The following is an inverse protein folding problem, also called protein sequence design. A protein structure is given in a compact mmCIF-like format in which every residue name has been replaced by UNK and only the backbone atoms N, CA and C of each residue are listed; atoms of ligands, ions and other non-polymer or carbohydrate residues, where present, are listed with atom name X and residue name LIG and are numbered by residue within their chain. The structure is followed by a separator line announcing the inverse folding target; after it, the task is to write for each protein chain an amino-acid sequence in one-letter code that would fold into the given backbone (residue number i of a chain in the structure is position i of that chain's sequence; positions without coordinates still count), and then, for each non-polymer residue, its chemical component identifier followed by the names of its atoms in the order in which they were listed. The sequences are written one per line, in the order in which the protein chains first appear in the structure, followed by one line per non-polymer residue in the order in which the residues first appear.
data_IF_975158704962
#
_entry.id   IF_975158704962
#
_cell.length_a   1.000
_cell.length_b   1.000
_cell.length_c   1.000
_cell.angle_alpha   90.00
_cell.angle_beta   90.00
_cell.angle_gamma   90.00
#
_symmetry.space_group_name_H-M   'P 1'
#
loop_
_entity.id
_entity.type
_entity.pdbx_description
1 polymer ?
#
# COMPACT_ATOMS: atom_id res chain seq x y z
N UNK A 1 -4.48 -8.96 -6.67
CA UNK A 1 -5.51 -8.52 -7.60
C UNK A 1 -4.79 -7.23 -8.63
N UNK A 2 -4.74 -6.10 -7.48
CA UNK A 2 -4.02 -5.07 -8.49
C UNK A 2 -2.92 -5.49 -9.60
N UNK A 3 -1.59 -5.99 -8.86
CA UNK A 3 -0.36 -6.62 -9.22
C UNK A 3 -0.80 -7.37 -10.62
N UNK A 4 -1.45 -7.76 -10.63
CA UNK A 4 -2.08 -8.76 -11.63
C UNK A 4 -2.47 -8.29 -12.93
N UNK A 5 -3.72 -7.16 -12.21
CA UNK A 5 -4.15 -6.25 -13.23
C UNK A 5 -3.05 -5.55 -14.30
N UNK A 6 -2.20 -4.45 -13.24
CA UNK A 6 -0.83 -4.46 -13.99
C UNK A 6 -0.04 -5.04 -14.61
N UNK A 7 0.14 -6.23 -14.14
CA UNK A 7 1.25 -7.51 -14.94
C UNK A 7 -0.11 -8.06 -16.15
N UNK A 8 -1.23 -7.95 -16.22
CA UNK A 8 -2.13 -8.04 -17.56
C UNK A 8 -1.77 -6.88 -18.50
N UNK A 9 -2.14 -5.75 -17.97
CA UNK A 9 -2.18 -4.44 -18.93
C UNK A 9 -0.81 -4.06 -19.23
N UNK A 10 0.48 -4.47 -19.03
CA UNK A 10 1.80 -5.02 -19.32
C UNK A 10 1.74 -6.12 -20.48
N UNK A 11 1.31 -6.95 -20.42
CA UNK A 11 1.57 -8.12 -21.07
C UNK A 11 0.39 -8.04 -22.19
N UNK A 12 -0.43 -7.56 -22.09
CA UNK A 12 -1.42 -6.68 -23.45
C UNK A 12 -1.17 -5.68 -23.95
N UNK A 13 -0.16 -5.14 -23.81
CA UNK A 13 0.86 -4.31 -24.59
C UNK A 13 0.01 -2.79 -24.61
N UNK A 14 -1.19 -2.68 -23.90
CA UNK A 14 -2.21 -1.23 -23.96
C UNK A 14 -1.53 -0.23 -23.26
N UNK A 15 -0.57 0.77 -24.02
CA UNK A 15 0.09 2.11 -24.03
C UNK A 15 1.61 1.85 -24.38
N UNK A 16 2.41 1.18 -24.84
CA UNK A 16 3.77 1.39 -25.45
C UNK A 16 4.67 1.20 -24.51
N UNK A 17 6.07 1.33 -24.45
CA UNK A 17 7.17 1.15 -23.96
C UNK A 17 7.24 2.27 -23.08
N UNK A 18 6.12 3.66 -22.83
CA UNK A 18 6.20 4.55 -21.58
C UNK A 18 5.37 3.67 -20.43
N UNK A 19 4.54 3.35 -21.09
CA UNK A 19 3.59 2.02 -20.00
C UNK A 19 4.56 1.47 -18.96
N UNK A 20 5.01 0.31 -20.16
CA UNK A 20 6.12 -0.68 -19.67
C UNK A 20 6.65 -0.09 -17.88
N UNK A 21 7.12 1.37 -18.13
CA UNK A 21 7.77 1.49 -16.98
C UNK A 21 6.97 1.85 -16.14
N UNK A 22 5.35 2.17 -16.37
CA UNK A 22 4.45 2.54 -15.36
C UNK A 22 4.04 1.45 -14.96
N UNK A 23 3.73 -0.06 -15.53
CA UNK A 23 3.50 -1.17 -15.03
C UNK A 23 4.22 -1.62 -14.05
N UNK A 24 5.15 -1.56 -14.34
CA UNK A 24 6.22 -2.16 -13.31
C UNK A 24 6.56 -1.68 -12.13
N UNK A 25 6.26 -0.34 -12.09
CA UNK A 25 6.43 0.64 -10.82
C UNK A 25 4.94 0.35 -10.20
N UNK A 26 3.82 -0.26 -11.00
CA UNK A 26 2.71 -0.75 -10.12
C UNK A 26 3.01 -1.86 -9.63
N UNK A 27 3.58 -2.58 -10.45
CA UNK A 27 3.90 -4.04 -10.06
C UNK A 27 4.91 -4.07 -8.27
N UNK A 28 5.67 -3.18 -8.38
CA UNK A 28 6.56 -3.06 -7.07
C UNK A 28 5.58 -2.72 -5.98
N UNK A 29 4.83 -1.06 -6.26
CA UNK A 29 4.11 -0.80 -5.62
C UNK A 29 3.42 -1.70 -4.59
N UNK A 30 2.70 -2.69 -5.64
CA UNK A 30 1.36 -3.41 -5.16
C UNK A 30 1.77 -4.41 -4.14
N UNK A 31 3.12 -4.77 -4.28
CA UNK A 31 3.61 -5.70 -3.59
C UNK A 31 4.27 -4.87 -2.41
N UNK A 32 5.02 -3.79 -2.53
CA UNK A 32 5.30 -3.17 -1.25
C UNK A 32 4.24 -2.67 -0.52
N UNK A 33 3.25 -2.37 -0.83
CA UNK A 33 2.03 -2.28 -0.12
C UNK A 33 1.48 -3.32 0.55
N UNK A 34 1.24 -4.36 -0.01
CA UNK A 34 0.68 -5.63 0.35
C UNK A 34 1.95 -6.24 1.66
N UNK A 35 3.43 -6.20 1.78
CA UNK A 35 3.81 -6.69 2.08
C UNK A 35 3.96 -5.07 3.27
N UNK A 36 3.75 -4.37 3.83
CA UNK A 36 3.39 -3.02 4.66
C UNK A 36 2.33 -3.27 5.44
N UNK A 37 1.16 -3.84 4.62
CA UNK A 37 0.30 -4.07 5.46
C UNK A 37 0.16 -5.40 6.60
N UNK A 38 0.73 -6.71 5.65
CA UNK A 38 0.95 -7.88 6.13
C UNK A 38 1.95 -7.16 7.39
N UNK A 39 2.92 -6.90 7.49
CA UNK A 39 4.40 -6.47 8.42
C UNK A 39 3.44 -5.78 9.80
N UNK A 40 2.35 -4.57 9.36
CA UNK A 40 1.61 -3.93 10.18
C UNK A 40 1.01 -4.10 11.29
N UNK A 41 0.17 -5.45 10.47
CA UNK A 41 -0.61 -6.63 10.72
C UNK A 41 -0.58 -6.96 11.82
N UNK A 42 0.69 -8.01 10.97
CA UNK A 42 1.18 -9.18 12.29
C UNK A 42 1.93 -8.47 13.33
N UNK A 43 2.60 -7.63 12.89
CA UNK A 43 3.70 -6.84 14.55
C UNK A 43 3.02 -6.31 15.25
N UNK A 44 1.73 -5.81 14.29
CA UNK A 44 1.09 -4.68 15.76
C UNK A 44 0.21 -5.83 16.59
N UNK A 45 -0.42 -7.17 16.04
CA UNK A 45 -1.29 -8.06 16.53
C UNK A 45 0.21 -8.74 17.40
N UNK A 46 0.87 -9.16 17.07
CA UNK A 46 1.95 -9.91 17.89
C UNK A 46 3.01 -8.53 19.11
N UNK A 47 3.09 -7.25 19.04
CA UNK A 47 3.95 -6.65 19.67
C UNK A 47 3.43 -5.70 20.07
N UNK A 48 2.61 -5.48 19.18
CA UNK A 48 1.90 -3.63 19.77
C UNK A 48 1.10 -3.45 21.30
N UNK A 49 2.00 -2.67 21.59
CA UNK A 49 1.67 -2.88 23.00
C UNK A 49 -0.20 -1.89 23.18
N UNK A 50 0.05 -0.95 22.46
CA UNK A 50 -1.05 -0.12 22.12
C UNK A 50 -1.88 0.10 20.78
N UNK A 51 -3.19 -0.52 21.03
CA UNK A 51 -3.48 -0.16 19.52
C UNK A 51 -4.65 1.25 19.74
N UNK A 52 -4.79 2.04 18.03
CA UNK A 52 -5.27 3.02 18.13
C UNK A 52 -6.31 3.18 17.49
N UNK A 53 -7.51 3.51 17.29
CA UNK A 53 -8.38 3.82 16.19
C UNK A 53 -7.71 5.30 15.28
N UNK A 54 -7.77 5.08 13.95
CA UNK A 54 -6.94 5.86 13.09
C UNK A 54 -8.71 7.01 13.24
N UNK A 55 -9.70 7.15 13.20
CA UNK A 55 -10.78 7.71 13.20
C UNK A 55 -10.65 8.69 14.92
N UNK A 56 -10.92 7.98 15.95
CA UNK A 56 -11.19 8.56 17.11
C UNK A 56 -10.18 8.55 18.08
N UNK A 57 -8.82 8.07 18.04
CA UNK A 57 -7.69 7.83 18.44
C UNK A 57 -7.96 7.28 20.01
N UNK A 58 -9.51 6.59 20.06
CA UNK A 58 -9.46 6.06 21.23
C UNK A 58 -8.30 4.29 21.07
N UNK A 59 -8.07 4.32 22.47
CA UNK A 59 -7.27 2.90 22.71
C UNK A 59 -8.22 1.43 22.40
N UNK A 60 -7.89 0.93 21.64
CA UNK A 60 -8.70 -0.49 20.90
C UNK A 60 -8.00 -1.80 21.67
N UNK A 61 -8.60 -2.97 21.66
CA UNK A 61 -8.02 -3.96 21.99
C UNK A 61 -7.06 -4.53 20.87
N UNK A 62 -6.22 -4.98 20.84
CA UNK A 62 -5.32 -5.42 19.48
C UNK A 62 -6.09 -6.55 18.49
N UNK A 63 -6.02 -6.41 17.57
CA UNK A 63 -6.80 -7.44 15.95
C UNK A 63 -8.07 -6.41 15.97
N UNK A 64 -8.24 -5.37 16.69
CA UNK A 64 -9.82 -4.48 16.08
C UNK A 64 -9.23 -4.26 14.73
N UNK A 65 -10.29 -4.08 13.92
CA UNK A 65 -10.26 -3.90 12.62
C UNK A 65 -10.31 -2.05 12.53
N UNK A 66 -9.34 -1.85 11.62
CA UNK A 66 -8.80 -0.34 11.43
C UNK A 66 -7.95 0.11 12.82
N UNK A 67 -7.46 -0.81 13.52
CA UNK A 67 -6.70 -0.51 14.79
C UNK A 67 -5.19 -0.32 14.18
N UNK A 68 -4.53 0.84 14.52
CA UNK A 68 -3.36 1.35 14.04
C UNK A 68 -2.31 0.98 15.48
N UNK A 69 -0.94 0.02 15.38
CA UNK A 69 0.33 0.33 16.70
C UNK A 69 0.74 1.35 15.80
N UNK A 70 1.61 1.65 17.05
CA UNK A 70 2.82 2.05 16.60
C UNK A 70 4.13 1.16 16.03
N UNK A 71 4.29 0.03 16.78
CA UNK A 71 5.12 -0.71 16.32
C UNK A 71 5.11 -1.84 15.01
N UNK A 72 3.12 -1.82 15.11
CA UNK A 72 3.42 -1.93 13.54
C UNK A 72 3.63 -1.54 12.15
N UNK A 73 3.31 0.11 12.53
CA UNK A 73 3.47 1.03 11.66
C UNK A 73 5.16 1.46 11.18
N UNK A 74 5.46 1.10 12.49
CA UNK A 74 7.05 1.30 12.16
C UNK A 74 7.46 -0.13 11.32
N UNK A 75 7.20 -1.37 11.67
CA UNK A 75 7.10 -2.39 11.00
C UNK A 75 7.34 -2.59 9.07
N UNK A 76 5.71 -2.05 9.49
CA UNK A 76 5.40 -1.48 7.78
C UNK A 76 6.01 -0.83 7.41
N UNK A 77 6.39 0.39 7.53
CA UNK A 77 7.58 1.05 7.21
C UNK A 77 8.72 0.84 6.54
N UNK A 78 9.62 -0.21 7.69
CA UNK A 78 10.53 -0.98 7.15
C UNK A 78 10.47 -1.65 6.26
N UNK A 79 9.36 -2.81 5.79
CA UNK A 79 9.06 -3.65 5.38
C UNK A 79 9.16 -2.76 3.88
N UNK A 80 8.29 -1.82 3.67
CA UNK A 80 8.20 -1.33 2.67
C UNK A 80 9.78 -0.67 2.10
N UNK A 81 10.48 0.12 2.66
CA UNK A 81 11.88 0.38 2.53
C UNK A 81 12.86 -0.84 2.18
N UNK A 82 12.25 -1.99 2.72
CA UNK A 82 13.53 -3.35 2.21
C UNK A 82 13.37 -3.40 1.38
N UNK A 83 11.88 -3.99 0.54
CA UNK A 83 11.30 -4.41 -0.60
C UNK A 83 11.81 -3.06 -2.02
N UNK A 84 11.35 -1.84 -1.52
CA UNK A 84 11.48 -1.04 -2.44
C UNK A 84 13.22 -0.89 -2.75
N UNK A 85 14.01 -1.26 -1.98
CA UNK A 85 15.25 -0.85 -1.89
C UNK A 85 15.83 -2.67 -2.86
N UNK A 86 15.26 -3.43 -2.31
CA UNK A 86 15.60 -4.84 -3.12
C UNK A 86 15.04 -4.66 -4.63
N UNK A 87 14.13 -4.11 -5.15
CA UNK A 87 13.43 -4.06 -6.24
C UNK A 87 14.44 -2.32 -6.89
N UNK A 88 14.75 -1.84 -6.21
CA UNK A 88 15.74 -0.73 -6.84
C UNK A 88 17.16 -1.52 -7.10
N UNK A 89 17.37 -2.37 -6.23
CA UNK A 89 18.56 -3.17 -6.49
C UNK A 89 19.14 -4.50 -7.95
N UNK A 90 17.72 -4.75 -8.15
CA UNK A 90 17.59 -5.78 -8.97
C UNK A 90 17.21 -5.06 -10.38
N UNK A 91 17.56 -3.52 -10.56
CA UNK A 91 16.91 -2.79 -11.70
C UNK A 91 15.78 -2.18 -12.22
N UNK A 92 14.96 -3.03 -10.90
CA UNK A 92 13.70 -3.06 -11.31
C UNK A 92 12.80 -1.67 -11.23
N UNK A 93 13.58 -0.26 -10.23
CA UNK A 93 12.90 0.72 -10.16
C UNK A 93 13.93 2.06 -9.82
N UNK A 94 13.70 2.79 -10.36
CA UNK A 94 14.87 3.87 -9.91
C UNK A 94 15.05 4.61 -8.55
N UNK A 95 15.99 5.35 -7.94
CA UNK A 95 15.64 6.04 -6.52
C UNK A 95 14.16 7.01 -6.38
N UNK A 96 13.70 7.83 -7.46
CA UNK A 96 12.71 8.51 -6.99
C UNK A 96 11.54 7.59 -6.71
N UNK A 97 11.09 6.53 -7.72
CA UNK A 97 9.96 5.52 -8.02
C UNK A 97 10.11 4.38 -6.72
N UNK A 98 11.67 3.80 -6.18
CA UNK A 98 11.57 3.33 -5.24
C UNK A 98 10.58 4.44 -3.71
N UNK A 99 11.10 6.05 -3.94
CA UNK A 99 10.45 6.34 -2.88
C UNK A 99 9.13 6.60 -2.83
N UNK A 100 8.82 6.84 -4.30
CA UNK A 100 6.93 6.87 -4.46
C UNK A 100 6.33 5.78 -4.12
N UNK A 101 7.17 4.78 -4.21
CA UNK A 101 6.58 3.12 -4.12
C UNK A 101 6.53 3.08 -2.08
N UNK A 102 7.16 3.60 -1.66
CA UNK A 102 7.47 3.68 0.01
C UNK A 102 5.86 4.91 0.80
N UNK A 103 6.13 5.94 -0.11
CA UNK A 103 5.02 6.98 0.45
C UNK A 103 3.73 6.25 -0.31
N UNK A 104 3.65 6.08 -1.07
CA UNK A 104 2.06 5.57 -1.65
C UNK A 104 1.50 4.59 -0.57
N UNK A 105 2.82 3.18 0.03
CA UNK A 105 2.27 1.92 0.35
C UNK A 105 1.97 2.44 1.72
N UNK A 106 2.78 3.52 2.24
CA UNK A 106 1.71 4.34 3.59
C UNK A 106 0.61 5.13 3.28
N UNK A 107 0.64 5.94 2.47
CA UNK A 107 -0.81 6.29 2.17
C UNK A 107 -1.90 5.19 2.11
N UNK A 108 -1.58 4.24 1.25
CA UNK A 108 -2.70 2.99 1.17
C UNK A 108 -3.09 2.39 2.49
N UNK A 109 -1.92 1.79 3.30
CA UNK A 109 -2.44 1.03 4.85
C UNK A 109 -2.70 2.04 5.53
N UNK A 110 -2.53 3.34 5.33
CA UNK A 110 -3.88 4.39 6.52
C UNK A 110 -5.11 4.74 6.17
N UNK A 111 -5.17 4.73 4.32
CA UNK A 111 -6.84 4.43 4.03
C UNK A 111 -6.77 3.21 4.34
N UNK A 112 -6.60 2.30 4.14
CA UNK A 112 -6.96 0.66 4.88
C UNK A 112 -7.54 0.80 6.06
N UNK A 113 -6.43 1.16 7.05
CA UNK A 113 -6.91 1.71 8.39
C UNK A 113 -7.91 2.35 8.88
N UNK A 114 -8.15 3.83 7.92
CA UNK A 114 -9.26 4.30 8.16
C UNK A 114 -10.53 3.82 7.24
N UNK A 115 -10.77 3.07 6.56
CA UNK A 115 -11.61 2.23 6.03
C UNK A 115 -12.53 1.15 6.69
N UNK A 116 -11.37 0.53 7.53
CA UNK A 116 -11.80 -0.16 8.46
C UNK A 116 -12.19 0.02 10.11
N UNK A 117 -11.48 1.30 10.31
CA UNK A 117 -12.14 1.68 11.26
C UNK A 117 -13.38 2.39 11.22
N UNK A 118 -13.87 2.95 9.80
CA UNK A 118 -15.26 3.48 9.55
C UNK A 118 -16.54 2.90 8.90
N UNK A 119 -16.10 1.60 8.18
CA UNK A 119 -17.16 1.00 7.90
C UNK A 119 -17.01 -0.52 7.65
N UNK A 120 -15.93 -1.32 8.33
CA UNK A 120 -16.24 -2.55 9.01
C UNK A 120 -16.69 -3.23 9.78
N UNK A 121 -17.45 -1.50 11.06
CA UNK A 121 -18.32 -2.36 12.17
C UNK A 121 -19.16 -1.61 11.81
N UNK A 122 -19.61 -0.95 10.84
CA UNK A 122 -20.98 -0.60 10.42
C UNK A 122 -22.11 -1.74 9.77
N UNK A 123 -22.99 -2.33 10.88
CA UNK A 123 -24.44 -2.70 9.86
C UNK A 123 -24.83 -2.70 8.71
N UNK A 124 -24.36 -3.41 7.85
CA UNK A 124 -24.70 -3.10 6.31
C UNK A 124 -23.59 -3.31 5.27
N UNK A 125 -22.33 -3.28 6.12
CA UNK A 125 -21.16 -3.64 5.42
C UNK A 125 -20.24 -4.94 5.03
N UNK A 126 -21.00 -5.96 5.52
CA UNK A 126 -20.45 -6.93 6.00
C UNK A 126 -19.89 -7.84 4.60
N UNK A 127 -19.71 -7.41 3.34
CA UNK A 127 -19.69 -7.63 2.15
C UNK A 127 -17.76 -7.32 2.60
N UNK A 128 -17.43 -6.08 3.09
CA UNK A 128 -16.51 -4.97 3.10
C UNK A 128 -15.34 -6.12 4.19
N UNK A 129 -15.47 -7.00 3.84
CA UNK A 129 -14.48 -8.34 5.00
C UNK A 129 -12.97 -7.59 4.34
N UNK A 130 -12.21 -8.15 5.71
CA UNK A 130 -10.48 -7.66 5.38
C UNK A 130 -9.61 -7.67 4.00
N UNK A 131 -10.29 -9.31 3.50
CA UNK A 131 -9.83 -9.46 1.86
C UNK A 131 -10.55 -8.21 0.55
N UNK A 132 -11.71 -8.21 1.13
CA UNK A 132 -12.09 -7.15 0.27
C UNK A 132 -11.23 -5.08 0.44
N UNK A 133 -11.20 -5.10 1.49
CA UNK A 133 -10.33 -3.89 2.52
C UNK A 133 -8.76 -4.24 1.64
N UNK A 134 -7.83 -5.43 2.10
CA UNK A 134 -6.72 -5.58 1.39
C UNK A 134 -6.62 -4.85 0.10
N UNK A 135 -7.81 -5.86 -1.03
CA UNK A 135 -7.87 -5.53 -2.41
C UNK A 135 -7.68 -3.90 -2.65
N UNK A 136 -8.35 -3.32 -2.34
CA UNK A 136 -9.02 -2.26 -1.67
C UNK A 136 -7.43 -1.09 -1.41
N UNK A 137 -7.12 -1.85 -0.94
CA UNK A 137 -5.48 -1.01 -0.64
C UNK A 137 -4.22 -1.43 -1.47
N UNK A 138 -4.45 -2.54 -1.55
CA UNK A 138 -2.92 -2.75 -2.70
C UNK A 138 -3.73 -1.65 -3.78
N UNK A 139 -4.98 -1.56 -4.27
CA UNK A 139 -5.16 -0.47 -5.88
C UNK A 139 -4.77 0.63 -5.40
N UNK A 140 -5.41 1.03 -4.37
CA UNK A 140 -4.96 2.47 -3.60
C UNK A 140 -3.40 2.57 -3.94
N UNK A 141 -2.78 1.61 -3.12
CA UNK A 141 -1.02 2.09 -3.31
C UNK A 141 -0.82 2.23 -4.75
N UNK A 142 -1.18 1.37 -5.42
CA UNK A 142 -0.98 0.71 -6.95
C UNK A 142 -1.42 2.14 -7.73
N UNK A 143 -2.21 2.85 -7.65
CA UNK A 143 -2.81 3.92 -8.43
C UNK A 143 -1.89 4.99 -7.69
N UNK A 144 -2.09 5.34 -6.42
CA UNK A 144 -1.31 6.64 -5.81
C UNK A 144 0.04 6.65 -6.61
N UNK A 145 1.21 5.25 -7.02
CA UNK A 145 2.44 5.29 -7.02
C UNK A 145 2.50 5.50 -8.79
N UNK A 146 1.13 5.20 -9.83
CA UNK A 146 1.36 5.53 -11.13
C UNK A 146 1.18 7.29 -11.02
N UNK A 147 0.06 7.70 -10.55
CA UNK A 147 -0.16 8.91 -10.34
C UNK A 147 1.09 9.93 -9.48
N UNK A 148 1.63 9.78 -8.74
CA UNK A 148 2.77 10.57 -8.27
C UNK A 148 3.73 10.42 -9.26
N UNK A 149 4.15 9.20 -9.72
CA UNK A 149 5.10 9.15 -11.00
C UNK A 149 5.10 9.73 -12.24
N UNK A 150 3.45 10.09 -13.22
CA UNK A 150 3.20 10.99 -13.68
C UNK A 150 3.21 12.41 -13.84
N UNK A 151 3.13 12.90 -12.20
CA UNK A 151 3.13 14.30 -12.00
C UNK A 151 4.48 14.52 -11.97
N UNK A 152 5.21 13.11 -10.96
CA UNK A 152 6.82 13.57 -11.73
C UNK A 152 7.40 13.74 -13.55
N UNK A 153 6.91 12.79 -13.81
CA UNK A 153 7.37 12.85 -14.95
C UNK A 153 6.97 13.88 -15.61
N UNK A 154 5.85 14.86 -15.48
CA UNK A 154 5.18 16.63 -15.84
C UNK A 154 6.06 16.86 -15.65
N UNK A 155 6.69 17.41 -14.12
CA UNK A 155 7.12 18.41 -13.44
C UNK A 155 8.55 18.39 -14.20
N UNK A 156 9.48 17.33 -14.33
CA UNK A 156 10.87 17.14 -15.04
C UNK A 156 10.77 18.30 -16.63
N UNK A 157 9.66 18.29 -17.19
CA UNK A 157 9.65 17.95 -18.86
C UNK A 157 8.87 19.86 -18.57
N UNK A 158 8.72 20.17 -17.81
CA UNK A 158 8.51 22.01 -17.46
C UNK A 158 9.89 23.04 -17.82
#
# INVERSE_FOLDING_TARGET
MAGCVCALLMIFGNGGEAFAGLWRLGFVASFCTKLSDTASSEIGKAYGKTAYLVTNFQVVPRGTEGAVSVEGTVAGFFASILLSAIAFYLGEVDIPQAVVCVIASQIANFAESYIGAVLQDKEGFQWLNNDAVNVINISTGTILAVLMQEVLLQSLNQ
#
